data_IF_283582259300
#
_entry.id   IF_283582259300
#
_cell.length_a   1.000
_cell.length_b   1.000
_cell.length_c   1.000
_cell.angle_alpha   90.00
_cell.angle_beta   90.00
_cell.angle_gamma   90.00
#
_symmetry.space_group_name_H-M   'P 1'
#
loop_
_entity.id
_entity.type
_entity.pdbx_description
1 polymer ?
#
# COMPACT_ATOMS: atom_id res chain seq x y z
N UNK A 1 -6.48 -13.57 10.17
CA UNK A 1 -5.45 -12.54 9.47
C UNK A 1 -5.90 -11.84 8.35
N UNK A 2 -5.53 -10.42 8.03
CA UNK A 2 -5.85 -9.70 7.28
C UNK A 2 -4.37 -8.96 6.77
N UNK A 3 -3.80 -9.88 5.48
CA UNK A 3 -2.48 -9.27 4.92
C UNK A 3 -3.08 -9.88 3.49
N UNK A 4 -2.04 -8.84 3.26
CA UNK A 4 -1.81 -8.25 1.37
C UNK A 4 -0.82 -8.00 0.90
N UNK A 5 -0.30 -8.98 0.02
CA UNK A 5 0.74 -8.43 -0.89
C UNK A 5 0.34 -7.91 -2.25
N UNK A 6 0.90 -7.04 -2.64
CA UNK A 6 0.82 -6.64 -4.16
C UNK A 6 2.12 -6.14 -4.67
N UNK A 7 2.23 -6.70 -5.99
CA UNK A 7 3.42 -5.93 -6.79
C UNK A 7 2.84 -5.30 -8.05
N UNK A 8 3.13 -3.76 -8.45
CA UNK A 8 2.55 -3.46 -9.55
C UNK A 8 3.62 -2.39 -9.73
N UNK A 9 2.71 -1.15 -10.37
CA UNK A 9 3.54 -0.02 -10.23
C UNK A 9 2.96 1.44 -10.01
N UNK A 10 3.61 2.14 -9.30
CA UNK A 10 2.78 3.34 -8.81
C UNK A 10 2.27 4.21 -10.33
N UNK A 11 0.33 4.82 -10.10
CA UNK A 11 0.03 5.02 -11.27
C UNK A 11 0.74 6.67 -10.85
N UNK A 12 0.38 7.46 -10.37
CA UNK A 12 0.33 8.48 -10.48
C UNK A 12 1.27 9.12 -9.13
N UNK A 13 1.86 10.54 -9.37
CA UNK A 13 2.51 11.22 -8.31
C UNK A 13 1.75 11.01 -6.82
N UNK A 14 2.93 10.23 -6.06
CA UNK A 14 1.98 10.32 -4.43
C UNK A 14 1.84 11.50 -3.49
N UNK A 15 0.73 11.55 -3.19
CA UNK A 15 -0.07 12.98 -2.32
C UNK A 15 0.86 12.31 -1.14
N UNK A 16 1.35 13.25 -0.48
CA UNK A 16 2.20 13.24 0.87
C UNK A 16 1.16 14.49 1.54
N UNK A 17 0.89 14.57 3.29
CA UNK A 17 0.72 15.39 4.10
C UNK A 17 0.75 15.18 5.37
N UNK A 18 1.49 15.58 6.31
CA UNK A 18 1.95 15.71 7.04
C UNK A 18 0.49 15.56 8.46
N UNK A 19 0.42 14.72 9.21
CA UNK A 19 -0.45 14.47 10.02
C UNK A 19 -0.60 15.27 11.56
N UNK A 20 -1.18 15.40 12.07
CA UNK A 20 -0.99 16.31 13.25
C UNK A 20 0.07 15.43 14.69
N UNK A 21 0.23 14.49 14.27
CA UNK A 21 1.32 13.57 15.12
C UNK A 21 2.57 13.38 14.38
N UNK A 22 3.15 14.62 13.46
CA UNK A 22 4.06 15.02 12.71
C UNK A 22 4.62 13.58 11.93
N UNK A 23 3.24 12.63 11.78
CA UNK A 23 3.93 11.40 10.68
C UNK A 23 3.61 11.55 9.72
N UNK A 24 4.05 11.65 8.50
CA UNK A 24 3.33 11.13 6.94
C UNK A 24 2.89 9.98 6.59
N UNK A 25 1.86 11.16 6.07
CA UNK A 25 0.23 9.75 5.23
C UNK A 25 0.75 9.99 3.76
N UNK A 26 0.64 9.10 2.85
CA UNK A 26 1.11 9.37 1.89
C UNK A 26 0.14 8.40 1.29
N UNK A 27 -0.25 8.93 0.42
CA UNK A 27 -1.69 8.35 -0.89
C UNK A 27 -1.31 8.30 -1.76
N UNK A 28 -1.61 6.92 -3.09
CA UNK A 28 -1.09 6.40 -4.06
C UNK A 28 -2.02 5.26 -4.57
N UNK A 29 -1.84 5.14 -5.83
CA UNK A 29 -2.60 4.20 -6.14
C UNK A 29 -1.18 3.37 -7.14
N UNK A 30 -1.84 1.79 -6.59
CA UNK A 30 -0.97 0.69 -7.21
C UNK A 30 -1.30 0.33 -8.64
N UNK A 31 -1.21 0.13 -9.81
CA UNK A 31 -1.90 -0.95 -10.62
C UNK A 31 -0.83 -1.78 -10.78
N UNK A 32 -1.81 -3.15 -10.84
CA UNK A 32 -1.39 -4.67 -11.33
C UNK A 32 -2.01 -5.16 -12.50
N UNK A 33 -1.13 -5.90 -13.30
CA UNK A 33 -1.85 -6.50 -14.52
C UNK A 33 -2.72 -7.86 -13.77
N UNK A 34 -3.23 -8.11 -14.56
CA UNK A 34 -4.29 -9.78 -14.94
C UNK A 34 -4.76 -10.02 -15.71
N UNK A 35 -5.51 -11.25 -15.68
CA UNK A 35 -6.15 -11.73 -16.92
C UNK A 35 -7.02 -10.91 -17.27
N UNK A 36 -8.06 -10.57 -16.45
CA UNK A 36 -8.77 -8.69 -16.55
C UNK A 36 -8.87 -7.98 -16.96
N UNK A 37 -7.06 -7.59 -17.05
CA UNK A 37 -6.87 -6.92 -17.23
C UNK A 37 -6.19 -5.47 -16.32
N UNK A 38 -6.56 -4.45 -16.59
CA UNK A 38 -5.24 -3.38 -15.54
C UNK A 38 -6.36 -3.25 -14.27
N UNK A 39 -5.70 -3.82 -13.16
CA UNK A 39 -6.36 -3.52 -11.94
C UNK A 39 -5.49 -2.12 -11.22
N UNK A 40 -6.75 -1.24 -10.09
CA UNK A 40 -6.25 -0.42 -9.44
C UNK A 40 -6.01 -0.41 -8.51
N UNK A 41 -5.30 -0.48 -7.05
CA UNK A 41 -5.61 -0.86 -5.74
C UNK A 41 -5.18 0.59 -5.25
N UNK A 42 -5.70 1.48 -4.28
CA UNK A 42 -5.89 2.64 -3.27
C UNK A 42 -5.11 1.85 -2.28
N UNK A 43 -3.44 2.47 -2.13
CA UNK A 43 -2.96 2.24 -0.63
C UNK A 43 -2.67 3.93 0.20
N UNK A 44 -2.96 3.26 1.34
CA UNK A 44 -2.11 4.26 2.24
C UNK A 44 -1.17 4.15 3.13
N UNK A 45 -0.25 4.45 3.00
CA UNK A 45 1.19 4.56 4.25
C UNK A 45 1.15 5.18 4.76
N UNK A 46 1.61 5.15 6.21
CA UNK A 46 1.77 6.29 7.25
C UNK A 46 3.29 5.38 7.45
N UNK A 47 3.93 6.43 7.93
CA UNK A 47 5.80 6.38 8.14
C UNK A 47 5.99 7.80 8.75
N UNK A 48 7.19 7.64 10.00
CA UNK A 48 8.04 8.70 10.15
C UNK A 48 8.72 9.25 9.84
N UNK A 49 9.30 8.78 8.43
CA UNK A 49 10.48 9.69 7.30
C UNK A 49 8.98 9.64 6.26
N UNK A 50 9.58 11.24 5.38
CA UNK A 50 8.95 11.59 4.21
C UNK A 50 9.66 10.25 3.06
N UNK A 51 8.56 9.69 2.12
CA UNK A 51 8.81 9.05 1.53
C UNK A 51 9.78 9.40 -0.03
N UNK A 52 10.18 9.19 -0.48
CA UNK A 52 11.14 8.76 -1.94
C UNK A 52 10.18 8.65 -3.11
N UNK A 53 8.95 8.00 -2.95
CA UNK A 53 8.08 7.06 -3.44
C UNK A 53 7.81 8.15 -5.13
N UNK A 54 8.14 7.83 -6.08
CA UNK A 54 7.60 8.38 -7.64
C UNK A 54 6.65 7.78 -8.68
N UNK A 55 6.03 7.93 -8.85
CA UNK A 55 5.31 7.80 -10.55
C UNK A 55 5.99 7.02 -11.21
N UNK A 56 5.56 5.35 -11.34
CA UNK A 56 6.18 4.54 -12.40
C UNK A 56 7.11 3.93 -11.84
N UNK A 57 7.24 4.05 -10.30
CA UNK A 57 7.99 2.61 -9.29
C UNK A 57 7.23 1.93 -9.59
N UNK A 58 7.98 0.30 -9.59
CA UNK A 58 7.73 -0.93 -9.33
C UNK A 58 7.89 -1.05 -8.02
N UNK A 59 7.04 -1.18 -7.39
CA UNK A 59 6.57 -1.33 -5.61
C UNK A 59 6.32 -3.03 -5.55
N UNK A 60 6.52 -3.23 -4.51
CA UNK A 60 5.83 -4.31 -3.38
C UNK A 60 5.30 -3.63 -2.46
N UNK A 61 4.31 -3.88 -2.25
CA UNK A 61 3.65 -3.42 -0.57
C UNK A 61 3.05 -4.71 -0.19
N UNK A 62 3.06 -4.81 0.95
CA UNK A 62 2.44 -5.21 2.04
C UNK A 62 1.87 -4.49 2.97
N UNK A 63 0.63 -5.27 3.71
CA UNK A 63 -0.14 -4.39 4.46
C UNK A 63 -1.54 -5.15 4.94
N UNK A 64 -2.93 -4.39 5.13
CA UNK A 64 -4.35 -4.80 5.44
C UNK A 64 -4.81 -4.31 4.56
N UNK A 65 -6.19 -5.27 4.00
CA UNK A 65 -6.92 -4.12 3.28
C UNK A 65 -8.12 -3.83 4.26
N UNK A 66 -8.79 -2.35 4.12
CA UNK A 66 -9.77 -2.19 5.06
C UNK A 66 -10.91 -1.41 4.46
N UNK A 67 -11.57 -1.20 4.99
CA UNK A 67 -12.99 -0.41 3.61
C UNK A 67 -12.87 1.39 5.42
N UNK A 68 -12.27 2.14 3.80
CA UNK A 68 -12.23 3.42 5.20
C UNK A 68 -13.73 3.94 4.23
N UNK A 69 -14.25 4.80 5.56
CA UNK A 69 -15.08 5.15 5.47
C UNK A 69 -15.27 7.14 6.40
N UNK A 70 -15.82 8.07 4.75
CA UNK A 70 -15.61 9.06 4.84
C UNK A 70 -16.83 9.92 4.37
N UNK A 71 -17.28 11.73 4.71
CA UNK A 71 -17.87 12.01 4.44
C UNK A 71 -17.55 12.71 2.87
N UNK A 72 -18.40 12.59 1.89
CA UNK A 72 -18.31 13.22 0.75
C UNK A 72 -19.60 13.57 -0.17
N UNK A 73 -20.17 14.76 0.13
CA UNK A 73 -21.21 15.21 -1.54
C UNK A 73 -22.16 15.45 -0.28
N UNK A 74 -22.48 15.36 1.05
CA UNK A 74 -23.12 15.40 1.76
C UNK A 74 -23.59 13.69 2.37
N UNK A 75 -22.77 13.13 2.38
CA UNK A 75 -23.46 11.43 2.20
C UNK A 75 -21.97 10.71 3.13
N UNK A 76 -22.39 9.53 3.98
CA UNK A 76 -21.36 8.67 3.90
C UNK A 76 -21.25 7.48 2.90
N UNK A 77 -19.84 7.82 2.42
CA UNK A 77 -18.82 6.85 1.25
C UNK A 77 -18.06 6.00 1.73
N UNK A 78 -17.62 5.01 1.23
CA UNK A 78 -16.77 3.94 1.69
C UNK A 78 -15.71 4.05 0.31
N UNK A 79 -14.74 3.49 0.48
CA UNK A 79 -13.53 2.84 -0.31
C UNK A 79 -12.83 2.02 0.41
N UNK A 80 -12.56 0.29 -0.21
CA UNK A 80 -11.67 -0.31 -0.27
C UNK A 80 -10.49 0.10 -0.31
N UNK A 81 -9.46 -0.14 0.27
CA UNK A 81 -7.94 0.33 0.33
C UNK A 81 -7.06 -0.58 1.03
N UNK A 82 -5.58 -0.16 0.66
CA UNK A 82 -4.93 -1.12 1.53
C UNK A 82 -3.87 -0.14 2.53
N UNK A 83 -4.15 -0.42 3.82
CA UNK A 83 -2.78 -0.02 4.74
C UNK A 83 -1.74 -0.69 4.42
N UNK A 84 -1.17 0.10 3.82
CA UNK A 84 0.63 -0.20 3.72
C UNK A 84 0.93 -0.42 5.41
N UNK A 85 1.65 -1.80 5.41
CA UNK A 85 2.73 -1.40 6.56
C UNK A 85 4.14 -1.39 5.62
N UNK A 86 4.88 -2.17 4.81
CA UNK A 86 5.18 -1.73 3.68
C UNK A 86 5.82 -1.69 2.60
N UNK A 87 6.34 -0.60 1.81
CA UNK A 87 6.36 -0.25 0.38
C UNK A 87 8.02 -0.43 0.38
N UNK A 88 8.31 -1.18 -0.69
CA UNK A 88 9.21 -1.77 -1.29
C UNK A 88 9.98 -1.68 -2.82
N UNK A 89 10.44 -0.97 -3.07
CA UNK A 89 10.85 -0.93 -4.57
C UNK A 89 11.20 -2.36 -4.95
N UNK A 90 10.97 -2.88 -6.07
CA UNK A 90 11.17 -4.17 -6.88
C UNK A 90 12.62 -4.74 -7.25
N UNK A 91 13.27 -3.40 -7.44
CA UNK A 91 14.85 -3.64 -7.52
C UNK A 91 15.29 -4.24 -5.86
N UNK A 92 15.18 -3.92 -4.76
CA UNK A 92 15.49 -4.32 -3.89
C UNK A 92 15.39 -5.47 -3.49
N UNK A 93 15.83 -6.43 -4.43
CA UNK A 93 15.31 -8.07 -4.29
C UNK A 93 15.92 -8.70 -2.86
N UNK A 94 16.54 -8.43 -2.08
CA UNK A 94 17.29 -8.92 -0.71
C UNK A 94 16.13 -8.14 -0.02
N UNK A 95 15.94 -7.26 0.02
CA UNK A 95 14.49 -6.71 1.16
C UNK A 95 13.15 -7.26 0.92
N UNK A 96 12.85 -7.57 -0.84
CA UNK A 96 11.34 -8.33 -1.23
C UNK A 96 11.98 -9.65 -0.56
N UNK A 97 12.57 -10.12 -0.77
CA UNK A 97 12.81 -11.72 -0.26
C UNK A 97 12.74 -11.97 1.22
N UNK A 98 13.12 -10.72 1.94
CA UNK A 98 12.99 -11.04 2.70
C UNK A 98 11.61 -10.75 3.62
N UNK A 99 11.14 -9.79 3.20
CA UNK A 99 9.72 -9.34 3.52
C UNK A 99 8.71 -10.51 3.39
N UNK A 100 8.59 -10.96 2.21
CA UNK A 100 7.67 -12.23 1.62
C UNK A 100 8.16 -13.06 2.48
N UNK A 101 9.17 -13.42 3.32
CA UNK A 101 9.93 -14.63 3.91
C UNK A 101 9.11 -14.52 5.09
N UNK A 102 8.90 -12.95 5.78
CA UNK A 102 8.17 -12.79 7.12
C UNK A 102 6.59 -12.91 6.95
N UNK A 103 6.34 -12.58 5.69
CA UNK A 103 4.82 -12.02 5.86
C UNK A 103 4.26 -13.89 5.60
N UNK A 104 4.58 -14.90 5.32
CA UNK A 104 4.77 -15.85 4.90
C UNK A 104 4.89 -16.56 6.50
N UNK A 105 5.55 -16.31 7.44
CA UNK A 105 6.15 -16.61 8.43
C UNK A 105 4.58 -16.41 9.45
N UNK A 106 4.20 -15.11 9.22
CA UNK A 106 3.00 -14.69 9.50
C UNK A 106 1.97 -15.31 8.90
N UNK A 107 1.75 -15.78 7.88
CA UNK A 107 0.88 -16.45 7.16
C UNK A 107 0.51 -17.86 8.11
N UNK A 108 1.53 -18.20 8.62
CA UNK A 108 1.52 -19.60 8.67
C UNK A 108 1.50 -19.80 10.31
N UNK A 109 1.45 -18.81 11.17
CA UNK A 109 1.37 -18.76 12.13
C UNK A 109 -0.26 -19.05 12.73
N UNK A 110 -0.53 -19.92 13.92
CA UNK A 110 -2.15 -20.35 14.08
C UNK A 110 -2.63 -19.45 15.50
N UNK A 111 -3.47 -18.99 15.09
CA UNK A 111 -3.65 -18.30 16.33
C UNK A 111 -4.18 -18.54 17.36
#
# INVERSE_FOLDING_TARGET
MNVVVIRGVVLNTPVERVLGSGEFATSFDVVTESDEGRLTVPVNWVTTVKTLLQEGEEVMVSGSVRRRFYRAGGAVQSRTEVLAKQVLNTRRKVAVKKSLAEIQKELTHTW
#
